data_IF_511631266534
#
_entry.id   IF_511631266534
#
_cell.length_a   1.000
_cell.length_b   1.000
_cell.length_c   1.000
_cell.angle_alpha   90.00
_cell.angle_beta   90.00
_cell.angle_gamma   90.00
#
_symmetry.space_group_name_H-M   'P 1'
#
loop_
_entity.id
_entity.type
_entity.pdbx_description
1 polymer ?
#
# COMPACT_ATOMS: atom_id res chain seq x y z
N UNK A 1 -13.71 -13.99 47.14
CA UNK A 1 -13.76 -15.44 47.38
C UNK A 1 -15.38 -15.57 46.08
N UNK A 2 -15.60 -15.51 45.10
CA UNK A 2 -16.56 -15.36 43.98
C UNK A 2 -16.93 -16.31 43.35
N UNK A 3 -17.73 -17.02 42.88
CA UNK A 3 -18.03 -18.28 42.32
C UNK A 3 -18.29 -18.47 40.97
N UNK A 4 -17.29 -19.75 40.29
CA UNK A 4 -16.98 -19.46 39.09
C UNK A 4 -18.24 -20.00 38.48
N UNK A 5 -19.43 -20.13 38.73
CA UNK A 5 -20.18 -20.38 37.78
C UNK A 5 -21.49 -19.28 37.82
N UNK A 6 -21.11 -18.22 38.10
CA UNK A 6 -21.94 -16.69 37.69
C UNK A 6 -21.85 -15.93 36.46
N UNK A 7 -21.30 -16.56 35.55
CA UNK A 7 -20.72 -15.76 34.14
C UNK A 7 -20.85 -16.67 32.82
N UNK A 8 -22.04 -17.83 33.30
CA UNK A 8 -22.51 -17.76 31.35
C UNK A 8 -23.26 -17.37 30.65
N UNK A 9 -22.98 -16.89 29.82
CA UNK A 9 -24.13 -16.47 29.41
C UNK A 9 -24.75 -17.33 28.05
N UNK A 10 -26.19 -16.78 27.75
CA UNK A 10 -27.46 -17.46 26.83
C UNK A 10 -26.59 -16.31 25.23
N UNK A 11 -26.80 -16.77 24.29
CA UNK A 11 -26.98 -16.08 22.76
C UNK A 11 -27.55 -14.81 23.06
N UNK A 12 -28.74 -15.06 23.63
CA UNK A 12 -29.63 -14.39 23.18
C UNK A 12 -28.73 -12.60 24.31
N UNK A 13 -28.39 -12.85 25.71
CA UNK A 13 -28.26 -12.15 26.56
C UNK A 13 -26.57 -11.74 25.51
N UNK A 14 -25.51 -12.20 24.98
CA UNK A 14 -24.36 -11.78 24.25
C UNK A 14 -25.08 -10.88 23.00
N UNK A 15 -25.71 -11.45 22.30
CA UNK A 15 -26.40 -10.93 21.05
C UNK A 15 -27.10 -9.17 21.49
N UNK A 16 -27.81 -8.99 23.05
CA UNK A 16 -28.12 -7.69 22.96
C UNK A 16 -26.88 -7.03 23.77
N UNK A 17 -25.74 -7.43 24.57
CA UNK A 17 -24.63 -7.11 24.94
C UNK A 17 -23.92 -6.09 23.92
N UNK A 18 -23.73 -6.72 23.02
CA UNK A 18 -22.48 -6.36 21.75
C UNK A 18 -23.43 -5.39 20.45
N UNK A 19 -24.79 -5.45 20.82
CA UNK A 19 -25.54 -4.61 19.50
C UNK A 19 -25.78 -5.08 18.46
N UNK A 20 -26.00 -6.76 18.70
CA UNK A 20 -26.12 -7.71 17.49
C UNK A 20 -27.26 -8.35 17.64
N UNK A 21 -27.70 -9.40 16.29
CA UNK A 21 -28.96 -10.45 16.23
C UNK A 21 -28.39 -11.56 17.02
N UNK A 22 -28.89 -12.35 17.73
CA UNK A 22 -28.79 -13.66 17.99
C UNK A 22 -28.92 -14.31 16.84
N UNK A 23 -29.20 -14.11 15.60
CA UNK A 23 -28.66 -14.83 14.00
C UNK A 23 -27.31 -14.20 13.83
N UNK A 24 -27.00 -13.19 13.80
CA UNK A 24 -25.58 -12.78 13.54
C UNK A 24 -24.54 -13.50 14.25
N UNK A 25 -24.69 -14.24 15.21
CA UNK A 25 -23.72 -15.02 16.45
C UNK A 25 -23.80 -16.07 15.87
N UNK A 26 -24.84 -16.73 15.45
CA UNK A 26 -25.23 -17.85 15.18
C UNK A 26 -24.06 -18.30 13.42
N UNK A 27 -24.37 -17.00 12.92
CA UNK A 27 -23.59 -16.84 11.79
C UNK A 27 -21.71 -17.22 12.11
N UNK A 28 -22.23 -16.23 13.10
CA UNK A 28 -19.95 -16.58 13.35
C UNK A 28 -19.84 -17.80 14.23
N UNK A 29 -20.87 -18.48 14.54
CA UNK A 29 -20.23 -19.82 14.78
C UNK A 29 -20.16 -20.63 13.55
N UNK A 30 -21.19 -20.77 12.92
CA UNK A 30 -21.35 -21.40 11.74
C UNK A 30 -19.76 -21.18 10.92
N UNK A 31 -19.34 -20.02 10.92
CA UNK A 31 -17.97 -19.88 10.68
C UNK A 31 -16.80 -19.81 11.54
N UNK A 32 -17.01 -20.81 12.55
CA UNK A 32 -15.85 -20.78 13.56
C UNK A 32 -15.14 -19.89 13.89
N UNK A 33 -15.91 -18.55 13.65
CA UNK A 33 -15.68 -17.22 14.91
C UNK A 33 -15.65 -17.01 16.12
N UNK A 34 -16.82 -17.72 16.59
CA UNK A 34 -17.13 -17.80 17.99
C UNK A 34 -17.58 -18.97 18.43
N UNK A 35 -16.90 -19.76 19.19
CA UNK A 35 -16.85 -21.21 19.66
C UNK A 35 -17.40 -21.03 20.99
N UNK A 36 -18.76 -21.22 21.13
CA UNK A 36 -19.62 -21.77 22.54
C UNK A 36 -19.21 -23.10 23.01
N UNK A 37 -19.76 -23.42 24.42
CA UNK A 37 -19.39 -24.29 24.95
C UNK A 37 -21.04 -24.56 25.37
N UNK A 38 -21.00 -26.06 25.31
CA UNK A 38 -22.02 -26.77 25.44
C UNK A 38 -22.16 -27.25 26.35
N UNK A 39 -23.30 -26.92 27.15
CA UNK A 39 -23.99 -27.84 28.89
C UNK A 39 -23.70 -29.31 28.46
N UNK A 40 -23.94 -30.14 29.11
CA UNK A 40 -24.24 -31.56 29.22
C UNK A 40 -26.09 -32.05 28.11
N UNK A 41 -26.39 -31.15 28.22
CA UNK A 41 -27.85 -31.32 27.82
C UNK A 41 -27.94 -30.62 25.97
N UNK A 42 -26.64 -30.32 25.95
CA UNK A 42 -26.66 -29.81 24.42
C UNK A 42 -26.77 -28.14 24.31
N UNK A 43 -27.36 -27.06 25.31
CA UNK A 43 -27.09 -25.69 24.90
C UNK A 43 -25.83 -25.13 25.26
N UNK A 44 -25.75 -24.02 24.38
CA UNK A 44 -24.80 -23.04 24.35
C UNK A 44 -24.70 -22.10 25.16
N UNK A 45 -23.44 -21.94 25.71
CA UNK A 45 -23.37 -21.08 26.52
C UNK A 45 -21.97 -20.29 26.35
N UNK A 46 -22.01 -19.29 26.95
CA UNK A 46 -21.05 -18.36 26.57
C UNK A 46 -20.05 -17.62 28.04
N UNK A 47 -18.87 -17.96 27.83
CA UNK A 47 -18.01 -17.64 29.09
C UNK A 47 -17.63 -16.14 28.27
N UNK A 48 -16.89 -15.43 29.79
CA UNK A 48 -16.55 -13.81 29.35
C UNK A 48 -15.68 -14.11 28.37
N UNK A 49 -14.76 -15.13 28.14
CA UNK A 49 -14.35 -14.75 26.83
C UNK A 49 -14.58 -15.14 25.42
N UNK A 50 -15.38 -15.56 25.13
CA UNK A 50 -16.33 -15.89 23.78
C UNK A 50 -16.89 -14.52 23.99
N UNK A 51 -17.79 -13.87 25.18
CA UNK A 51 -18.65 -12.50 25.05
C UNK A 51 -17.24 -11.51 24.47
N UNK A 52 -16.14 -12.26 25.02
CA UNK A 52 -15.13 -10.84 25.09
C UNK A 52 -14.86 -10.70 23.33
N UNK A 53 -14.85 -11.80 22.54
CA UNK A 53 -14.32 -12.11 21.01
C UNK A 53 -15.40 -12.03 20.34
N UNK A 54 -16.72 -11.85 20.92
CA UNK A 54 -17.69 -11.80 20.24
C UNK A 54 -18.06 -10.15 20.00
N UNK A 55 -17.91 -9.01 21.38
CA UNK A 55 -17.42 -7.78 20.82
C UNK A 55 -15.91 -7.26 19.90
N UNK A 56 -15.21 -7.47 19.96
CA UNK A 56 -14.07 -7.90 18.96
C UNK A 56 -14.02 -8.40 17.68
N UNK A 57 -15.14 -9.11 17.25
CA UNK A 57 -16.00 -9.14 16.06
C UNK A 57 -16.46 -8.33 15.61
N UNK A 58 -17.61 -8.02 16.68
CA UNK A 58 -18.56 -6.79 16.37
C UNK A 58 -18.10 -5.52 16.35
N UNK A 59 -16.80 -5.11 16.52
CA UNK A 59 -16.25 -3.89 16.65
C UNK A 59 -15.09 -3.68 15.53
N UNK A 60 -14.51 -4.44 14.65
CA UNK A 60 -14.00 -4.66 13.45
C UNK A 60 -14.84 -4.71 12.35
N UNK A 61 -16.30 -5.07 12.51
CA UNK A 61 -17.20 -4.69 11.34
C UNK A 61 -17.55 -3.77 11.15
N UNK A 62 -17.81 -3.09 12.49
CA UNK A 62 -18.38 -1.24 12.51
C UNK A 62 -17.37 -0.95 11.92
N UNK A 63 -16.22 -0.68 12.51
CA UNK A 63 -14.83 0.03 12.02
C UNK A 63 -14.30 -0.02 10.74
N UNK A 64 -14.50 -1.26 10.43
CA UNK A 64 -13.59 -1.17 8.91
C UNK A 64 -14.55 -1.97 7.83
N UNK A 65 -15.91 -2.16 8.28
CA UNK A 65 -16.69 -2.94 7.13
C UNK A 65 -16.39 -4.43 7.00
N UNK A 66 -15.39 -5.24 7.53
CA UNK A 66 -14.78 -6.08 7.36
C UNK A 66 -16.01 -7.49 7.36
N UNK A 67 -16.11 -8.10 6.16
CA UNK A 67 -16.44 -9.61 5.96
C UNK A 67 -16.07 -10.56 7.42
N UNK A 68 -16.59 -11.88 7.95
CA UNK A 68 -16.65 -12.93 8.49
C UNK A 68 -15.29 -13.50 8.06
N UNK A 69 -15.21 -13.75 6.79
CA UNK A 69 -13.95 -14.23 6.24
C UNK A 69 -12.67 -13.40 6.72
N UNK A 70 -12.45 -12.43 6.16
CA UNK A 70 -11.35 -11.11 6.70
C UNK A 70 -11.00 -11.25 8.06
N UNK A 71 -12.33 -11.08 8.86
CA UNK A 71 -12.19 -11.65 10.23
C UNK A 71 -11.67 -12.54 11.05
N UNK A 72 -11.35 -13.80 10.08
CA UNK A 72 -11.19 -15.47 10.62
C UNK A 72 -9.41 -15.22 10.65
N UNK A 73 -8.90 -14.53 9.65
CA UNK A 73 -7.71 -13.86 9.41
C UNK A 73 -7.01 -13.82 10.05
N UNK A 74 -7.48 -12.61 10.73
CA UNK A 74 -6.87 -11.70 11.80
C UNK A 74 -7.14 -11.77 12.73
N UNK A 75 -8.03 -12.90 13.43
CA UNK A 75 -7.95 -13.33 14.85
C UNK A 75 -7.22 -14.35 15.25
N UNK A 76 -6.31 -14.52 15.99
CA UNK A 76 -5.40 -16.01 15.75
C UNK A 76 -6.52 -16.70 17.06
N UNK A 77 -6.27 -17.79 17.05
CA UNK A 77 -6.80 -19.15 17.65
C UNK A 77 -5.87 -18.97 18.89
N UNK A 78 -7.35 -19.21 20.51
CA UNK A 78 -6.70 -18.68 21.83
C UNK A 78 -5.91 -20.36 22.20
N UNK A 79 -4.87 -20.21 21.94
CA UNK A 79 -3.59 -21.10 22.23
C UNK A 79 -2.35 -21.21 22.25
N UNK A 80 -1.95 -20.39 23.06
CA UNK A 80 0.01 -20.67 23.18
C UNK A 80 0.59 -19.45 23.06
N UNK A 81 1.23 -18.85 23.68
CA UNK A 81 2.41 -18.14 23.76
C UNK A 81 3.50 -18.53 22.74
N UNK A 82 3.78 -16.98 22.40
CA UNK A 82 5.02 -16.43 21.33
C UNK A 82 5.14 -17.05 19.66
N UNK A 83 4.27 -16.15 19.11
CA UNK A 83 4.31 -16.03 18.19
C UNK A 83 4.16 -14.48 16.88
N UNK A 84 4.48 -14.05 16.01
CA UNK A 84 4.95 -13.23 15.76
C UNK A 84 4.19 -12.22 15.58
N UNK A 85 4.38 -10.74 15.40
CA UNK A 85 3.96 -9.59 14.83
C UNK A 85 3.53 -9.58 12.96
N UNK A 86 1.98 -9.96 13.48
CA UNK A 86 1.80 -9.94 11.52
C UNK A 86 1.33 -8.46 11.27
N UNK A 87 1.17 -8.02 9.57
CA UNK A 87 1.69 -7.02 9.35
C UNK A 87 0.18 -6.51 9.06
N UNK A 88 0.19 -5.57 9.56
CA UNK A 88 -1.59 -4.39 9.25
C UNK A 88 -1.54 -4.30 8.20
N UNK A 89 -2.94 -4.81 7.87
CA UNK A 89 -3.58 -4.93 6.47
C UNK A 89 -3.03 -3.87 5.42
N UNK A 90 -2.39 -4.03 4.63
CA UNK A 90 -1.87 -3.32 3.25
C UNK A 90 -2.71 -1.95 3.14
N UNK A 91 -2.35 -0.74 3.27
CA UNK A 91 -3.04 0.79 3.38
C UNK A 91 -3.98 0.77 1.53
N UNK A 92 -4.89 0.75 1.76
CA UNK A 92 -5.88 1.17 0.43
C UNK A 92 -5.03 2.16 -0.49
N UNK A 93 -5.33 2.31 -1.46
CA UNK A 93 -4.64 2.93 -2.30
C UNK A 93 -5.68 4.42 -2.45
N UNK A 94 -4.97 5.57 -1.66
CA UNK A 94 -5.88 7.23 -1.68
C UNK A 94 -5.85 7.80 -2.91
N UNK A 95 -6.80 7.04 -3.93
CA UNK A 95 -7.18 7.46 -5.21
C UNK A 95 -7.37 8.74 -5.37
N UNK A 96 -7.87 9.71 -4.09
CA UNK A 96 -8.34 10.96 -4.29
C UNK A 96 -7.46 12.23 -3.57
N UNK A 97 -6.17 11.35 -3.57
CA UNK A 97 -4.87 11.86 -4.02
C UNK A 97 -4.48 12.27 -5.29
N UNK A 98 -4.69 11.20 -5.93
CA UNK A 98 -4.74 11.92 -7.35
C UNK A 98 -5.62 12.73 -8.39
N UNK A 99 -6.58 12.34 -7.68
CA UNK A 99 -7.98 13.23 -8.14
C UNK A 99 -7.60 15.21 -7.68
N UNK A 100 -7.27 15.23 -6.41
CA UNK A 100 -7.00 16.27 -5.66
C UNK A 100 -5.43 16.84 -6.61
N UNK A 101 -4.40 16.20 -7.21
CA UNK A 101 -3.50 16.78 -7.68
C UNK A 101 -3.68 16.79 -9.13
N UNK A 102 -4.74 16.36 -9.70
CA UNK A 102 -5.14 16.55 -11.51
C UNK A 102 -5.80 17.67 -11.10
N UNK A 103 -7.17 18.04 -10.13
CA UNK A 103 -7.88 19.10 -10.31
C UNK A 103 -7.09 20.20 -10.10
N UNK A 104 -5.58 20.44 -8.85
CA UNK A 104 -5.07 21.31 -8.93
C UNK A 104 -4.40 21.67 -9.93
N UNK A 105 -3.69 20.67 -10.80
CA UNK A 105 -3.25 21.36 -12.11
C UNK A 105 -4.05 21.79 -13.21
N UNK A 106 -5.56 21.46 -13.13
CA UNK A 106 -6.76 22.19 -13.75
C UNK A 106 -7.29 21.13 -15.12
N UNK A 107 -6.44 19.82 -14.89
CA UNK A 107 -7.00 18.86 -15.84
C UNK A 107 -8.17 18.44 -15.79
N UNK A 108 -8.96 18.49 -16.85
CA UNK A 108 -9.91 17.16 -16.71
C UNK A 108 -9.10 15.94 -16.73
N UNK A 109 -10.55 14.60 -16.63
CA UNK A 109 -9.62 12.95 -16.01
C UNK A 109 -9.42 12.74 -17.80
N UNK A 110 -10.03 13.20 -18.88
CA UNK A 110 -10.03 12.99 -20.41
C UNK A 110 -8.34 13.37 -20.90
N UNK A 111 -8.29 14.22 -19.86
CA UNK A 111 -7.03 15.22 -20.55
C UNK A 111 -5.87 14.32 -19.98
N UNK A 112 -5.99 14.13 -18.58
CA UNK A 112 -4.74 13.26 -17.94
C UNK A 112 -4.63 12.05 -18.31
N UNK A 113 -5.64 11.06 -18.41
CA UNK A 113 -5.61 10.16 -19.18
C UNK A 113 -4.69 9.79 -20.08
N UNK A 114 -5.01 11.44 -21.49
CA UNK A 114 -4.79 10.99 -22.24
C UNK A 114 -2.89 11.05 -22.55
N UNK A 115 -2.44 12.09 -21.96
CA UNK A 115 -1.11 12.46 -21.63
C UNK A 115 -0.58 11.28 -21.40
N UNK A 116 -1.25 10.68 -20.31
CA UNK A 116 -0.52 9.21 -18.88
C UNK A 116 -0.99 7.97 -19.86
N UNK A 117 -1.05 8.30 -21.12
CA UNK A 117 -1.26 7.27 -21.85
C UNK A 117 -1.78 6.12 -21.39
N UNK A 118 -3.38 6.15 -20.93
CA UNK A 118 -4.00 5.11 -19.93
C UNK A 118 -5.32 5.51 -20.41
N UNK A 119 -6.77 4.64 -20.68
CA UNK A 119 -7.87 4.85 -20.13
C UNK A 119 -8.38 5.99 -19.58
N UNK A 120 -9.71 6.94 -20.10
CA UNK A 120 -10.32 7.66 -18.42
C UNK A 120 -11.14 6.05 -17.76
N UNK A 121 -11.66 5.41 -18.09
CA UNK A 121 -12.04 4.47 -17.66
C UNK A 121 -11.36 3.34 -16.29
N UNK A 122 -10.00 3.09 -16.70
CA UNK A 122 -8.57 2.75 -15.85
C UNK A 122 -8.24 3.76 -14.63
N UNK A 123 -8.37 5.33 -15.45
CA UNK A 123 -7.79 6.36 -14.38
C UNK A 123 -8.72 6.67 -13.45
N UNK A 124 -10.47 6.82 -13.92
CA UNK A 124 -11.59 6.71 -12.82
C UNK A 124 -11.32 5.69 -11.77
N UNK A 125 -11.21 4.70 -12.03
CA UNK A 125 -11.28 3.36 -11.18
C UNK A 125 -10.16 3.85 -10.35
N UNK A 126 -8.74 4.42 -10.90
CA UNK A 126 -7.47 4.65 -9.70
C UNK A 126 -8.08 5.30 -8.73
N UNK A 127 -8.09 6.86 -9.32
CA UNK A 127 -8.93 8.01 -8.32
C UNK A 127 -10.65 7.45 -7.88
N UNK A 128 -10.75 6.44 -7.45
CA UNK A 128 -12.10 5.50 -6.76
C UNK A 128 -11.42 4.85 -5.76
N UNK A 129 -10.06 4.64 -6.15
CA UNK A 129 -9.43 3.85 -5.04
C UNK A 129 -9.84 2.30 -5.25
N UNK A 130 -10.58 1.74 -6.20
CA UNK A 130 -10.43 0.72 -6.77
C UNK A 130 -9.52 -0.21 -7.71
N UNK A 131 -8.37 0.73 -8.51
CA UNK A 131 -7.59 -0.01 -8.93
C UNK A 131 -5.89 0.42 -8.49
N UNK A 132 -5.16 -0.59 -8.27
CA UNK A 132 -3.53 0.13 -8.11
C UNK A 132 -2.54 0.77 -9.53
N UNK A 133 -2.47 1.44 -9.61
CA UNK A 133 -1.47 1.48 -10.45
C UNK A 133 -0.25 1.07 -10.62
N UNK A 134 0.03 0.01 -11.45
CA UNK A 134 1.61 -0.07 -12.03
C UNK A 134 2.57 1.32 -11.61
N UNK A 135 3.86 0.68 -11.46
CA UNK A 135 4.94 1.95 -11.69
C UNK A 135 5.16 2.68 -12.38
N UNK A 136 5.16 2.00 -13.70
CA UNK A 136 4.99 2.65 -14.86
C UNK A 136 3.84 3.62 -15.16
N UNK A 137 2.77 3.22 -14.67
CA UNK A 137 1.65 4.13 -14.28
C UNK A 137 1.69 5.17 -13.57
N UNK A 138 2.43 5.03 -12.17
CA UNK A 138 2.45 6.23 -11.77
C UNK A 138 3.66 7.01 -12.03
N UNK A 139 4.47 7.00 -13.11
CA UNK A 139 6.35 7.48 -13.53
C UNK A 139 4.97 8.42 -13.98
N UNK A 140 4.12 7.94 -15.58
CA UNK A 140 3.55 8.94 -16.46
C UNK A 140 2.48 9.87 -16.01
N UNK A 141 1.71 9.70 -15.06
CA UNK A 141 1.00 10.50 -14.53
C UNK A 141 1.78 11.35 -13.70
N UNK A 142 2.57 11.37 -12.54
CA UNK A 142 3.49 12.37 -12.87
C UNK A 142 4.29 12.90 -13.46
N UNK A 143 4.64 12.69 -13.93
CA UNK A 143 5.53 13.54 -15.35
C UNK A 143 4.10 14.48 -15.94
N UNK A 144 2.97 13.91 -16.48
CA UNK A 144 1.87 14.48 -16.86
C UNK A 144 1.43 15.69 -16.00
N UNK A 145 1.53 15.19 -14.35
CA UNK A 145 1.17 16.46 -13.70
C UNK A 145 2.46 17.99 -13.33
N UNK A 146 3.46 17.22 -13.91
CA UNK A 146 5.24 17.99 -13.59
C UNK A 146 5.38 18.08 -12.13
N UNK A 147 5.08 16.75 -11.48
CA UNK A 147 5.23 16.56 -10.27
C UNK A 147 6.10 15.33 -9.70
N UNK A 148 6.96 15.35 -8.56
CA UNK A 148 7.69 14.09 -8.39
C UNK A 148 6.91 12.91 -8.28
N UNK A 149 7.27 11.58 -8.14
CA UNK A 149 6.72 10.42 -7.70
C UNK A 149 6.64 10.38 -6.66
N UNK A 150 7.17 11.02 -5.61
CA UNK A 150 6.73 10.55 -4.07
C UNK A 150 5.83 12.10 -3.72
N UNK A 151 5.37 12.90 -4.89
CA UNK A 151 4.40 13.63 -4.53
C UNK A 151 2.83 13.12 -4.60
N UNK A 152 2.54 12.04 -4.56
CA UNK A 152 1.48 11.39 -4.51
C UNK A 152 1.34 10.16 -3.41
N UNK A 153 2.68 10.34 -2.85
CA UNK A 153 2.34 9.37 -1.34
C UNK A 153 2.03 10.04 -0.30
N UNK A 154 1.95 9.29 0.66
CA UNK A 154 1.12 9.55 2.07
C UNK A 154 1.87 10.00 3.39
N UNK A 155 2.13 11.74 3.07
CA UNK A 155 3.60 11.82 4.31
C UNK A 155 2.62 12.06 5.44
N UNK A 156 3.13 11.97 6.40
CA UNK A 156 3.09 11.99 7.30
C UNK A 156 3.87 12.99 8.26
N UNK A 157 3.43 14.25 8.64
CA UNK A 157 4.47 15.98 8.57
C UNK A 157 4.89 15.71 10.09
N UNK A 158 6.38 15.14 10.23
CA UNK A 158 7.18 15.49 11.46
C UNK A 158 8.12 16.27 11.04
N UNK A 159 8.18 16.96 12.64
CA UNK A 159 9.25 17.96 12.72
C UNK A 159 10.70 17.86 12.50
N UNK A 160 11.28 16.48 11.77
CA UNK A 160 12.50 16.15 11.81
C UNK A 160 13.46 15.73 10.45
N UNK A 161 14.22 16.40 10.06
CA UNK A 161 15.19 15.68 8.75
C UNK A 161 15.10 14.37 8.90
N UNK A 162 14.66 13.19 9.52
CA UNK A 162 14.76 12.09 10.10
C UNK A 162 13.10 11.11 9.58
N UNK A 163 13.22 10.43 8.87
CA UNK A 163 12.32 9.42 8.32
C UNK A 163 12.76 8.32 9.54
N UNK A 164 11.24 7.79 10.29
CA UNK A 164 12.04 6.07 10.81
C UNK A 164 11.16 5.40 9.89
N UNK A 165 11.42 4.25 10.02
CA UNK A 165 11.16 3.13 9.41
C UNK A 165 9.88 2.77 9.45
N UNK A 166 8.81 3.00 10.90
CA UNK A 166 7.69 2.81 10.84
C UNK A 166 6.71 4.11 10.51
N UNK A 167 7.78 4.99 10.23
CA UNK A 167 6.94 6.24 9.59
C UNK A 167 6.84 6.85 8.15
N UNK A 168 7.56 6.10 7.49
CA UNK A 168 7.82 6.35 6.02
C UNK A 168 6.44 6.38 5.54
N UNK A 169 6.50 6.90 4.30
CA UNK A 169 5.08 6.67 3.27
C UNK A 169 5.07 5.76 2.43
N UNK A 170 4.09 4.78 2.62
CA UNK A 170 4.44 3.59 1.82
C UNK A 170 3.10 3.86 1.23
N UNK A 171 3.58 2.85 -0.39
CA UNK A 171 2.81 3.31 -1.36
C UNK A 171 2.99 1.60 -2.37
N UNK A 172 1.25 0.50 -2.17
CA UNK A 172 1.49 -0.31 -2.77
C UNK A 172 1.27 -0.63 -4.19
N UNK A 173 1.80 -0.87 -4.95
CA UNK A 173 1.67 -0.74 -6.72
C UNK A 173 0.98 -2.09 -7.41
N UNK A 174 0.49 -1.98 -8.38
CA UNK A 174 0.24 -3.19 -8.76
C UNK A 174 1.50 -3.84 -9.64
N UNK A 175 1.45 -5.42 -9.72
CA UNK A 175 2.72 -6.16 -10.01
C UNK A 175 3.60 -6.51 -8.98
N UNK A 176 2.98 -6.51 -8.00
CA UNK A 176 4.26 -6.79 -6.44
C UNK A 176 5.12 -6.12 -6.21
N UNK A 177 4.40 -4.73 -6.78
CA UNK A 177 5.80 -3.75 -5.76
C UNK A 177 5.11 -2.67 -4.71
N UNK A 178 6.47 -2.93 -3.99
CA UNK A 178 5.66 -1.91 -2.27
C UNK A 178 6.76 -0.83 -2.76
N UNK A 179 6.52 0.53 -2.16
CA UNK A 179 7.69 1.45 -2.42
C UNK A 179 7.30 2.41 -1.00
N UNK A 180 8.44 2.58 -0.25
CA UNK A 180 8.22 3.53 0.73
C UNK A 180 9.48 5.06 0.82
N UNK A 181 9.09 5.45 1.23
CA UNK A 181 9.98 7.08 1.15
C UNK A 181 10.49 6.90 2.04
N UNK A 182 12.15 7.61 1.58
CA UNK A 182 12.84 7.42 2.89
C UNK A 182 13.43 9.25 3.36
N UNK A 183 12.31 10.01 2.78
CA UNK A 183 13.08 10.97 2.62
C UNK A 183 11.79 12.12 2.63
N UNK A 184 11.32 12.88 3.61
CA UNK A 184 10.59 14.35 3.54
C UNK A 184 10.79 14.87 2.20
N UNK A 185 9.28 15.29 1.34
CA UNK A 185 8.89 16.24 0.51
C UNK A 185 9.62 17.46 0.13
N UNK A 186 10.14 17.73 -0.97
CA UNK A 186 11.69 19.41 -0.93
C UNK A 186 12.87 18.77 -1.38
N UNK A 187 13.58 17.91 -1.36
CA UNK A 187 14.60 17.27 -1.07
C UNK A 187 14.83 17.31 -3.20
N UNK A 188 16.14 17.15 -3.98
CA UNK A 188 16.27 17.01 -5.00
C UNK A 188 16.60 15.70 -5.55
N UNK A 189 17.10 14.99 -4.05
CA UNK A 189 17.25 13.47 -4.24
C UNK A 189 16.02 13.26 -3.61
N UNK A 190 15.68 12.11 -4.03
CA UNK A 190 14.48 11.46 -3.32
C UNK A 190 14.40 9.65 -3.09
N UNK A 191 15.36 9.30 -2.42
CA UNK A 191 15.46 8.23 -1.60
C UNK A 191 14.31 7.25 -1.48
N UNK A 192 13.92 6.18 -1.90
CA UNK A 192 12.81 5.27 -1.41
C UNK A 192 13.34 3.87 -1.30
N UNK A 193 12.71 2.92 -0.18
CA UNK A 193 13.03 1.67 -0.86
C UNK A 193 11.82 0.82 -1.16
N UNK A 194 12.27 0.38 -2.13
CA UNK A 194 11.83 -0.91 -2.74
C UNK A 194 11.53 -2.39 -3.08
N UNK A 195 10.81 -2.95 -2.39
CA UNK A 195 10.20 -4.09 -2.20
C UNK A 195 9.63 -4.67 -3.62
N UNK A 196 10.22 -5.43 -3.89
CA UNK A 196 9.42 -6.52 -5.28
C UNK A 196 9.26 -8.03 -5.11
N UNK A 197 7.90 -8.64 -4.77
CA UNK A 197 7.57 -9.44 -4.86
C UNK A 197 8.28 -10.58 -5.83
N UNK A 198 8.32 -11.81 -6.06
CA UNK A 198 8.48 -12.48 -6.48
C UNK A 198 7.62 -12.97 -7.79
N UNK A 199 8.51 -12.72 -9.17
CA UNK A 199 7.63 -12.06 -10.30
C UNK A 199 6.93 -11.09 -10.74
N UNK A 200 7.68 -9.89 -9.40
CA UNK A 200 6.55 -8.52 -9.24
C UNK A 200 7.38 -7.67 -10.58
N UNK A 201 7.20 -6.38 -11.35
CA UNK A 201 7.44 -5.89 -11.96
C UNK A 201 7.62 -4.54 -11.99
N UNK A 202 7.78 -3.12 -12.54
CA UNK A 202 7.34 -2.36 -12.62
C UNK A 202 6.19 -2.47 -13.87
N UNK A 203 5.29 -3.09 -14.06
CA UNK A 203 4.71 -3.22 -15.51
C UNK A 203 4.84 -2.59 -16.37
N UNK A 204 6.00 -2.55 -17.12
CA UNK A 204 6.19 -1.75 -18.36
C UNK A 204 7.88 -1.17 -18.42
N UNK A 205 8.26 -0.36 -19.24
CA UNK A 205 9.02 0.77 -19.35
C UNK A 205 8.46 2.24 -19.25
N UNK A 206 9.18 3.22 -18.23
CA UNK A 206 9.08 4.17 -17.98
C UNK A 206 10.60 4.81 -18.35
N UNK A 207 10.89 6.39 -18.45
CA UNK A 207 11.48 7.19 -18.51
C UNK A 207 11.73 7.98 -17.23
N UNK A 208 12.62 8.62 -16.36
CA UNK A 208 12.08 9.77 -15.54
C UNK A 208 13.58 10.85 -16.42
N UNK A 209 12.70 11.69 -16.25
CA UNK A 209 13.84 13.47 -16.82
C UNK A 209 14.98 13.53 -16.04
N UNK A 210 15.31 13.11 -14.92
CA UNK A 210 16.55 13.31 -13.87
C UNK A 210 17.02 11.84 -14.12
N UNK A 211 18.28 11.48 -13.30
CA UNK A 211 19.26 10.38 -13.29
C UNK A 211 18.47 9.27 -12.10
N UNK A 212 18.40 8.04 -12.38
CA UNK A 212 17.83 7.21 -10.96
C UNK A 212 19.44 6.51 -11.00
N UNK A 213 19.55 5.86 -9.59
CA UNK A 213 19.92 5.28 -9.27
C UNK A 213 19.65 3.95 -8.21
N UNK A 214 19.59 2.96 -8.21
CA UNK A 214 19.39 1.69 -7.57
C UNK A 214 20.37 0.71 -7.23
N UNK A 215 20.43 0.47 -6.04
CA UNK A 215 21.35 -0.46 -4.91
C UNK A 215 20.57 -1.90 -4.34
N UNK A 216 20.66 -2.44 -5.18
CA UNK A 216 20.21 -4.07 -4.59
C UNK A 216 20.63 -4.72 -3.24
N UNK A 217 19.83 -4.48 -1.87
CA UNK A 217 19.91 -4.99 -0.94
C UNK A 217 19.63 -6.53 -0.48
N UNK A 218 19.07 -7.41 -1.03
CA UNK A 218 18.30 -8.54 -0.87
C UNK A 218 17.81 -8.79 -2.43
N UNK A 219 17.95 -10.36 -2.37
CA UNK A 219 17.38 -10.93 -3.90
C UNK A 219 17.68 -10.44 -5.06
N UNK A 220 16.85 -10.83 -6.12
CA UNK A 220 17.77 -10.42 -7.71
C UNK A 220 16.84 -9.85 -8.30
N UNK A 221 17.18 -8.18 -9.32
CA UNK A 221 16.52 -7.70 -9.92
C UNK A 221 17.06 -7.83 -11.53
N UNK A 222 15.70 -8.21 -12.21
CA UNK A 222 16.63 -7.75 -13.86
C UNK A 222 15.88 -6.85 -13.99
N UNK A 223 16.88 -5.96 -14.88
CA UNK A 223 16.75 -4.56 -15.37
C UNK A 223 16.93 -4.29 -16.65
N UNK A 224 16.21 -3.83 -17.41
CA UNK A 224 16.31 -3.64 -19.12
C UNK A 224 16.25 -2.26 -19.10
N UNK A 225 17.49 -2.24 -20.36
CA UNK A 225 17.06 -0.45 -20.15
C UNK A 225 17.57 0.16 -22.02
N UNK A 226 16.80 1.43 -22.23
CA UNK A 226 16.58 1.52 -23.98
C UNK A 226 15.41 1.43 -24.15
N UNK A 227 15.19 1.24 -25.65
CA UNK A 227 13.79 1.23 -26.02
C UNK A 227 12.63 2.27 -25.93
N UNK A 228 12.04 2.35 -26.05
CA UNK A 228 10.43 3.36 -25.87
C UNK A 228 9.68 2.32 -25.10
N UNK A 229 8.45 3.34 -24.91
CA UNK A 229 7.26 2.79 -23.91
C UNK A 229 6.56 1.87 -25.05
N UNK A 230 6.25 2.32 -25.94
CA UNK A 230 5.91 1.37 -27.36
C UNK A 230 6.80 -0.03 -27.81
N UNK A 231 7.99 -0.16 -27.95
CA UNK A 231 8.97 -0.79 -28.23
C UNK A 231 9.70 -1.55 -27.14
N UNK A 232 9.70 -2.52 -26.65
CA UNK A 232 10.08 -3.33 -25.34
C UNK A 232 11.61 -4.00 -26.49
N UNK A 233 11.26 -4.01 -27.83
CA UNK A 233 12.28 -4.90 -28.68
C UNK A 233 13.59 -4.09 -28.93
N UNK A 234 13.65 -3.15 -28.90
CA UNK A 234 14.25 -1.70 -29.24
C UNK A 234 15.33 -1.88 -27.69
N UNK A 235 15.23 -2.35 -26.72
CA UNK A 235 15.53 -2.41 -25.40
C UNK A 235 17.10 -3.25 -25.62
N UNK A 236 17.74 -2.41 -24.86
CA UNK A 236 19.58 -3.50 -24.32
C UNK A 236 18.67 -4.99 -23.76
N UNK A 237 19.86 -5.67 -24.26
CA UNK A 237 20.06 -6.62 -23.07
C UNK A 237 19.27 -6.76 -21.33
N UNK A 238 19.20 -7.56 -21.25
CA UNK A 238 18.81 -8.15 -20.02
C UNK A 238 19.83 -8.32 -18.51
N UNK A 239 19.81 -7.07 -18.12
CA UNK A 239 21.13 -7.20 -16.77
C UNK A 239 20.76 -7.55 -15.71
N UNK A 240 21.10 -9.00 -15.15
CA UNK A 240 20.49 -9.51 -13.44
C UNK A 240 21.66 -9.08 -12.29
N UNK A 241 20.89 -8.45 -11.54
CA UNK A 241 21.95 -7.34 -10.63
C UNK A 241 21.15 -7.99 -9.14
N UNK A 242 22.56 -8.25 -8.45
CA UNK A 242 22.67 -8.98 -7.19
C UNK A 242 22.60 -8.50 -6.32
N UNK A 243 22.51 -8.75 -4.96
CA UNK A 243 22.83 -8.04 -3.21
C UNK A 243 23.90 -7.44 -3.76
N UNK A 244 24.38 -6.12 -3.59
CA UNK A 244 25.51 -5.77 -3.23
C UNK A 244 25.74 -4.60 -4.92
N UNK A 245 25.21 -5.04 -5.85
CA UNK A 245 25.28 -4.50 -7.11
C UNK A 245 24.64 -3.28 -7.15
N UNK A 246 24.53 -2.69 -8.48
CA UNK A 246 23.96 -1.06 -8.47
C UNK A 246 24.26 -0.93 -9.56
N UNK A 247 22.99 0.11 -10.16
CA UNK A 247 23.12 0.17 -11.41
C UNK A 247 22.83 1.83 -11.36
N UNK A 248 23.45 2.56 -12.25
CA UNK A 248 22.89 4.05 -12.73
C UNK A 248 22.52 4.17 -14.38
N UNK A 249 21.13 4.78 -14.33
CA UNK A 249 20.31 5.03 -15.04
C UNK A 249 20.32 6.82 -15.37
N UNK A 250 21.22 7.06 -16.99
CA UNK A 250 20.77 8.68 -17.28
C UNK A 250 19.25 8.92 -17.43
N UNK A 251 19.29 10.27 -17.45
CA UNK A 251 17.83 10.68 -17.74
C UNK A 251 17.36 10.33 -19.10
N UNK A 252 15.89 10.12 -19.27
CA UNK A 252 15.64 10.10 -20.64
C UNK A 252 15.32 8.72 -20.75
N UNK A 253 16.33 8.09 -20.46
CA UNK A 253 16.44 6.45 -20.75
C UNK A 253 15.04 5.64 -19.98
N UNK A 254 14.87 5.09 -20.80
CA UNK A 254 13.42 4.16 -20.50
C UNK A 254 14.20 2.86 -19.95
N UNK A 255 13.79 2.60 -18.89
CA UNK A 255 13.86 1.57 -17.96
C UNK A 255 12.69 0.84 -17.56
N UNK A 256 12.79 -1.00 -17.22
CA UNK A 256 12.13 -1.73 -16.79
C UNK A 256 13.12 -2.45 -15.48
N UNK A 257 12.03 -3.02 -15.14
CA UNK A 257 12.92 -3.95 -14.06
C UNK A 257 11.93 -5.07 -13.80
N UNK A 258 12.14 -6.15 -13.32
CA UNK A 258 11.32 -7.33 -12.66
C UNK A 258 12.28 -8.07 -11.92
N UNK A 259 11.44 -8.92 -10.66
CA UNK A 259 11.99 -9.60 -9.69
C UNK A 259 11.95 -11.23 -10.47
N UNK A 260 12.80 -11.23 -11.23
CA UNK A 260 12.99 -12.99 -11.73
C UNK A 260 13.33 -14.29 -10.92
N UNK A 261 13.59 -13.88 -9.29
CA UNK A 261 13.75 -14.75 -8.40
C UNK A 261 12.76 -15.15 -7.88
N UNK A 262 12.66 -16.62 -6.97
CA UNK A 262 12.02 -17.02 -6.22
C UNK A 262 11.64 -16.09 -4.65
N UNK A 263 12.56 -15.26 -4.58
CA UNK A 263 12.16 -14.64 -2.98
C UNK A 263 12.49 -12.95 -3.31
N UNK A 264 11.36 -12.13 -2.60
CA UNK A 264 11.65 -11.05 -2.58
C UNK A 264 12.92 -10.55 -2.80
N UNK A 265 12.91 -9.20 -3.69
CA UNK A 265 14.02 -8.15 -3.84
C UNK A 265 13.49 -6.76 -3.17
N UNK A 266 14.86 -6.65 -2.29
CA UNK A 266 14.80 -4.58 -1.86
C UNK A 266 16.38 -4.29 -2.45
N UNK A 267 15.33 -3.13 -2.51
CA UNK A 267 16.60 -2.18 -3.58
C UNK A 267 16.45 -0.81 -2.92
N UNK A 268 17.71 -0.18 -2.41
CA UNK A 268 17.54 1.33 -2.22
C UNK A 268 17.50 2.03 -4.08
N UNK A 269 16.23 3.05 -3.47
CA UNK A 269 16.18 3.44 -4.98
C UNK A 269 16.16 4.72 -4.78
N UNK A 270 17.18 5.66 -5.87
CA UNK A 270 17.15 6.83 -5.63
C UNK A 270 17.08 7.55 -6.83
N UNK A 271 15.95 8.92 -7.16
CA UNK A 271 15.52 9.69 -8.06
C UNK A 271 15.98 10.69 -7.85
N UNK A 272 17.25 11.40 -8.96
CA UNK A 272 17.70 12.97 -8.47
C UNK A 272 16.73 13.47 -9.79
N UNK A 273 16.12 14.47 -9.09
CA UNK A 273 15.07 15.22 -9.76
C UNK A 273 15.83 16.59 -10.51
N UNK A 274 15.07 17.23 -11.27
CA UNK A 274 15.27 18.31 -12.12
C UNK A 274 15.80 19.65 -11.19
N UNK A 275 17.02 20.66 -11.48
CA UNK A 275 16.87 21.62 -10.37
C UNK A 275 15.41 21.65 -10.49
N UNK A 276 14.58 22.62 -9.42
CA UNK A 276 13.57 23.03 -9.22
C UNK A 276 12.23 22.31 -9.31
N UNK A 277 12.17 21.13 -9.41
CA UNK A 277 11.23 19.81 -9.46
C UNK A 277 9.99 19.78 -7.93
N UNK A 278 11.09 20.93 -7.05
CA UNK A 278 9.91 21.07 -5.80
C UNK A 278 9.80 22.94 -5.46
N UNK A 279 10.34 23.80 -6.31
CA UNK A 279 10.71 24.66 -6.27
C UNK A 279 9.72 25.43 -6.69
N UNK A 280 8.68 24.96 -7.82
CA UNK A 280 8.26 25.25 -8.68
C UNK A 280 7.04 25.80 -8.20
N UNK A 281 5.68 27.07 -8.15
CA UNK A 281 4.65 27.18 -7.54
C UNK A 281 4.01 26.64 -8.04
N UNK A 282 3.55 25.83 -8.88
CA UNK A 282 2.59 25.10 -9.95
C UNK A 282 2.81 24.06 -8.70
N UNK A 283 3.53 22.68 -8.59
CA UNK A 283 3.99 21.67 -8.63
C UNK A 283 4.21 22.30 -6.90
N UNK A 284 4.32 22.95 -5.92
CA UNK A 284 4.21 23.30 -5.16
C UNK A 284 2.57 22.69 -4.15
N UNK A 285 1.64 23.60 -5.21
CA UNK A 285 0.36 23.58 -4.89
C UNK A 285 -0.30 22.35 -5.50
N UNK A 286 0.31 21.81 -6.19
CA UNK A 286 -0.20 20.26 -6.89
C UNK A 286 -0.16 19.38 -5.41
N UNK A 287 0.95 19.57 -5.32
CA UNK A 287 1.42 18.53 -3.78
C UNK A 287 1.00 18.99 -2.76
N UNK A 288 0.67 20.07 -2.12
CA UNK A 288 0.11 20.55 -1.18
C UNK A 288 -1.44 20.05 -1.17
N UNK A 289 -2.06 20.41 -2.79
CA UNK A 289 -3.27 19.26 -2.57
C UNK A 289 -3.51 18.36 -2.44
N UNK A 290 -2.76 17.53 -3.06
CA UNK A 290 -2.39 15.75 -2.41
C UNK A 290 -1.84 15.68 -1.41
N UNK A 291 -1.36 15.71 -1.14
CA UNK A 291 -0.56 15.54 0.72
C UNK A 291 -1.13 16.23 1.75
N UNK A 292 -1.47 17.41 1.41
CA UNK A 292 -1.50 18.34 2.68
C UNK A 292 0.15 19.23 2.84
N UNK A 293 1.25 18.19 2.38
CA UNK A 293 2.57 18.78 2.96
C UNK A 293 3.04 20.01 1.90
N UNK A 294 3.31 21.40 2.60
CA UNK A 294 4.40 22.06 1.80
C UNK A 294 5.87 21.42 1.85
N UNK A 295 6.27 21.79 0.43
CA UNK A 295 7.47 20.98 0.26
C UNK A 295 8.44 22.41 0.73
N UNK A 296 9.68 21.57 1.49
CA UNK A 296 10.61 22.62 1.95
C UNK A 296 11.61 23.31 0.44
N UNK A 297 11.20 24.34 0.29
CA UNK A 297 12.10 24.84 -1.05
C UNK A 297 13.36 24.95 -0.67
#
# INVERSE_FOLDING_TARGET
>A
MTDPAESWRTIGDVAAEIGVSPQTLRVWEKQELLVPDRTGGGQRRYAPEHVARARQIAELRRRHGWNPAAIRISLPDDGGTDAPEQPAAAPQPDGARLRRARLARGLSLAALAREAETSTAHLSSIERGLDRPSTQLVARLTDALGIPMSGLADFHATDATVVREGDRAPVELENGAHWEELSMPGHQLEPAMLTIAPGGSSGGPYSRPGETFAHVLEGEVEFRLGGTSHDHDATAETERVGPGDSITVPPSIFLSWRNAGEVPARCLWIELLPPHAWSDPMTQRIVRAASGVTPVG
#
